data_IF_974600181355
#
_entry.id   IF_974600181355
#
_cell.length_a   1.000
_cell.length_b   1.000
_cell.length_c   1.000
_cell.angle_alpha   90.00
_cell.angle_beta   90.00
_cell.angle_gamma   90.00
#
_symmetry.space_group_name_H-M   'P 1'
#
loop_
_entity.id
_entity.type
_entity.pdbx_description
1 polymer ?
#
# COMPACT_ATOMS: atom_id res chain seq x y z
N UNK A 1 24.21 18.34 -21.86
CA UNK A 1 23.27 19.37 -22.50
C UNK A 1 21.92 20.21 -21.61
N UNK A 2 22.37 19.91 -20.33
CA UNK A 2 21.27 20.91 -19.12
C UNK A 2 21.51 22.57 -19.08
N UNK A 3 22.21 23.00 -19.06
CA UNK A 3 23.12 24.45 -18.66
C UNK A 3 23.13 25.45 -20.29
N UNK A 4 22.33 26.23 -21.23
CA UNK A 4 22.22 26.74 -21.98
C UNK A 4 23.25 28.05 -21.61
N UNK A 5 24.32 27.92 -20.62
CA UNK A 5 25.03 28.91 -20.07
C UNK A 5 26.30 28.25 -20.52
N UNK A 6 27.60 29.36 -20.64
CA UNK A 6 28.63 29.13 -21.10
C UNK A 6 29.41 28.51 -19.45
N UNK A 7 29.73 27.67 -19.39
CA UNK A 7 30.48 26.91 -18.07
C UNK A 7 31.88 27.16 -18.11
N UNK A 8 32.41 27.98 -16.93
CA UNK A 8 34.04 28.23 -16.60
C UNK A 8 34.35 27.05 -15.64
N UNK A 9 35.38 26.28 -15.55
CA UNK A 9 35.87 25.65 -14.93
C UNK A 9 36.90 25.95 -14.24
N UNK A 10 37.52 26.15 -13.41
CA UNK A 10 38.57 27.35 -12.75
C UNK A 10 39.33 26.18 -12.55
N UNK A 11 40.95 26.56 -13.48
CA UNK A 11 41.99 25.58 -13.15
C UNK A 11 42.91 25.87 -11.96
N UNK A 12 42.62 27.51 -11.35
CA UNK A 12 43.46 27.58 -9.95
C UNK A 12 42.83 28.39 -9.22
N UNK A 13 43.70 28.50 -7.55
CA UNK A 13 43.29 29.26 -7.05
C UNK A 13 41.94 28.65 -5.84
N UNK A 14 41.02 29.81 -5.10
CA UNK A 14 40.10 29.38 -4.60
C UNK A 14 38.96 28.34 -4.93
N UNK A 15 38.57 29.15 -6.08
CA UNK A 15 37.80 28.12 -6.94
C UNK A 15 37.96 27.03 -7.12
N UNK A 16 39.38 26.63 -7.49
CA UNK A 16 39.48 25.40 -8.10
C UNK A 16 39.53 24.15 -7.11
N UNK A 17 40.01 25.31 -5.92
CA UNK A 17 40.03 24.17 -4.20
C UNK A 17 38.07 23.58 -3.84
N UNK A 18 37.87 24.49 -4.36
CA UNK A 18 36.24 24.58 -4.14
C UNK A 18 35.50 23.27 -4.66
N UNK A 19 36.33 23.32 -6.33
CA UNK A 19 35.48 22.69 -7.49
C UNK A 19 36.16 21.13 -7.22
N UNK A 20 37.50 20.95 -6.28
CA UNK A 20 37.89 20.03 -6.24
C UNK A 20 37.13 19.47 -4.94
N UNK A 21 36.81 20.29 -4.13
CA UNK A 21 35.69 19.54 -2.50
C UNK A 21 34.90 19.28 -3.07
N UNK A 22 34.19 19.91 -4.06
CA UNK A 22 32.65 19.13 -4.48
C UNK A 22 32.86 17.74 -4.96
N UNK A 23 34.04 17.77 -6.38
CA UNK A 23 34.05 16.48 -6.35
C UNK A 23 34.11 15.29 -5.66
N UNK A 24 35.33 15.54 -4.81
CA UNK A 24 35.31 14.63 -3.69
C UNK A 24 33.93 14.21 -3.06
N UNK A 25 33.35 15.49 -2.25
CA UNK A 25 32.11 14.90 -1.63
C UNK A 25 31.27 14.04 -2.61
N UNK A 26 31.30 14.53 -3.78
CA UNK A 26 30.32 13.79 -5.12
C UNK A 26 30.96 12.36 -5.34
N UNK A 27 32.06 12.57 -5.04
CA UNK A 27 32.55 10.72 -5.40
C UNK A 27 32.26 10.17 -3.86
N UNK A 28 32.39 10.28 -2.81
CA UNK A 28 32.08 9.97 -1.52
C UNK A 28 30.53 9.54 -1.35
N UNK A 29 29.79 10.65 -1.81
CA UNK A 29 28.46 10.17 -1.93
C UNK A 29 27.89 9.37 -2.96
N UNK A 30 28.60 9.02 -4.09
CA UNK A 30 28.56 7.95 -4.68
C UNK A 30 28.75 6.59 -4.39
N UNK A 31 29.90 6.70 -3.55
CA UNK A 31 30.25 5.48 -3.64
C UNK A 31 29.47 4.84 -1.93
N UNK A 32 29.08 5.55 -1.55
CA UNK A 32 28.30 5.16 -0.40
C UNK A 32 26.78 4.70 -0.53
N UNK A 33 26.00 5.41 -1.70
CA UNK A 33 25.05 5.04 -2.43
C UNK A 33 25.07 3.64 -3.34
N UNK A 34 26.29 3.61 -3.68
CA UNK A 34 26.58 2.14 -4.78
C UNK A 34 26.84 0.85 -3.56
N UNK A 35 27.62 1.14 -2.11
CA UNK A 35 27.80 0.16 -1.33
C UNK A 35 26.07 -0.15 -0.51
N UNK A 36 25.67 1.25 -0.44
CA UNK A 36 24.31 0.69 0.40
C UNK A 36 23.10 0.23 -0.97
N UNK A 37 23.27 0.05 -2.00
CA UNK A 37 22.37 -0.87 -2.91
C UNK A 37 22.93 -1.89 -3.37
N UNK A 38 24.04 -2.27 -3.06
CA UNK A 38 24.68 -3.16 -3.31
C UNK A 38 24.45 -4.16 -1.70
N UNK A 39 24.30 -3.79 -0.64
CA UNK A 39 24.05 -4.20 0.57
C UNK A 39 22.42 -4.57 0.54
N UNK A 40 21.78 -3.61 0.50
CA UNK A 40 20.79 -4.30 0.11
C UNK A 40 20.02 -5.26 -0.31
N UNK A 41 20.81 -5.24 -1.87
CA UNK A 41 20.72 -6.31 -2.50
C UNK A 41 20.73 -7.52 -2.38
N UNK A 42 22.21 -7.31 -1.41
CA UNK A 42 22.39 -8.90 -0.84
C UNK A 42 21.58 -9.30 0.07
N UNK A 43 21.25 -7.98 1.21
CA UNK A 43 20.09 -8.72 2.23
C UNK A 43 18.52 -9.24 1.40
N UNK A 44 18.55 -8.58 0.64
CA UNK A 44 17.28 -8.71 -0.03
C UNK A 44 17.56 -10.68 -0.59
N UNK A 45 18.73 -10.94 -1.34
CA UNK A 45 18.52 -12.07 -1.94
C UNK A 45 18.63 -13.10 -0.68
N UNK A 46 19.89 -13.03 0.75
CA UNK A 46 19.18 -13.46 1.54
C UNK A 46 18.12 -13.48 2.54
N UNK A 47 17.25 -12.59 1.73
CA UNK A 47 16.11 -12.80 2.97
C UNK A 47 15.16 -13.45 1.69
N UNK A 48 15.30 -14.02 0.55
CA UNK A 48 14.52 -14.83 -0.15
C UNK A 48 14.70 -16.20 -0.58
N UNK A 49 16.50 -16.46 0.01
CA UNK A 49 16.30 -17.71 0.33
C UNK A 49 16.46 -18.41 0.93
N UNK A 50 16.75 -17.72 2.58
CA UNK A 50 15.59 -18.00 3.55
C UNK A 50 14.33 -18.64 3.83
N UNK A 51 13.28 -17.60 2.82
CA UNK A 51 12.32 -17.87 3.17
C UNK A 51 11.40 -18.92 1.89
N UNK A 52 12.53 -19.11 0.91
CA UNK A 52 12.32 -20.42 0.34
C UNK A 52 13.03 -21.58 0.80
N UNK A 53 13.75 -21.86 1.62
CA UNK A 53 14.24 -23.19 2.03
C UNK A 53 13.16 -22.83 3.69
N UNK A 54 12.72 -22.18 4.34
CA UNK A 54 11.94 -22.30 5.21
C UNK A 54 10.65 -22.96 4.73
N UNK A 55 9.89 -22.54 3.31
CA UNK A 55 8.82 -22.95 3.47
C UNK A 55 9.07 -24.45 1.98
N UNK A 56 10.17 -24.90 2.06
CA UNK A 56 10.70 -25.80 0.75
C UNK A 56 9.86 -25.40 -0.34
N UNK A 57 10.07 -23.89 -0.81
CA UNK A 57 9.41 -23.56 -2.31
C UNK A 57 10.26 -23.94 -3.04
N UNK A 58 9.71 -24.56 -4.38
CA UNK A 58 10.90 -24.36 -5.66
C UNK A 58 11.13 -22.97 -6.35
N UNK A 59 10.08 -21.91 -6.23
CA UNK A 59 10.48 -21.10 -6.76
C UNK A 59 9.93 -20.08 -5.80
N UNK A 60 10.31 -18.41 -5.84
CA UNK A 60 9.53 -17.60 -5.28
C UNK A 60 9.74 -16.02 -5.47
N UNK A 61 9.29 -15.96 -6.35
CA UNK A 61 9.62 -14.52 -7.18
C UNK A 61 8.58 -13.44 -6.74
N UNK A 62 7.22 -14.00 -7.02
CA UNK A 62 6.05 -13.10 -6.65
C UNK A 62 5.36 -13.68 -5.34
N UNK A 63 5.08 -13.07 -4.10
CA UNK A 63 4.20 -12.73 -3.04
C UNK A 63 3.27 -12.03 -3.30
N UNK A 64 1.97 -12.45 -2.72
CA UNK A 64 0.59 -11.52 -2.84
C UNK A 64 0.65 -11.76 -1.02
N UNK A 65 0.51 -10.59 -0.60
CA UNK A 65 0.15 -10.43 1.03
C UNK A 65 -1.57 -9.89 1.04
N UNK A 66 -1.88 -9.99 2.05
CA UNK A 66 -3.54 -9.88 2.25
C UNK A 66 -3.29 -9.73 4.15
N UNK A 67 -4.17 -8.51 4.19
CA UNK A 67 -4.42 -7.72 5.39
C UNK A 67 -5.95 -7.39 5.10
N UNK A 68 -7.15 -8.25 6.46
CA UNK A 68 -8.30 -7.82 6.57
C UNK A 68 -8.15 -6.39 7.60
N UNK A 69 -8.66 -5.15 7.52
CA UNK A 69 -8.75 -4.46 8.50
C UNK A 69 -10.43 -4.00 8.37
N UNK A 70 -10.99 -3.86 9.32
CA UNK A 70 -11.93 -3.43 10.12
C UNK A 70 -12.35 -1.99 10.62
N UNK A 71 -13.25 -1.21 10.29
CA UNK A 71 -13.31 -0.32 10.78
C UNK A 71 -14.85 0.41 11.53
N UNK A 72 -14.43 0.11 13.01
CA UNK A 72 -15.67 1.17 13.80
C UNK A 72 -17.21 0.20 13.53
N UNK A 73 -17.68 -1.13 13.22
CA UNK A 73 -18.94 -1.60 13.50
C UNK A 73 -19.57 -1.40 11.78
N UNK A 74 -18.70 -0.85 10.79
CA UNK A 74 -19.70 -0.62 9.22
C UNK A 74 -19.33 -1.49 8.24
N UNK A 75 -18.08 -1.61 7.90
CA UNK A 75 -17.37 -2.48 6.72
C UNK A 75 -15.73 -2.80 6.85
N UNK A 76 -16.17 -4.20 6.55
CA UNK A 76 -14.68 -4.66 5.91
C UNK A 76 -13.99 -4.32 5.14
N UNK A 77 -12.78 -4.27 5.18
CA UNK A 77 -11.50 -3.94 3.71
C UNK A 77 -10.70 -4.73 3.78
N UNK A 78 -10.25 -5.48 2.54
CA UNK A 78 -9.41 -6.41 2.24
C UNK A 78 -8.26 -5.62 1.41
N UNK A 79 -7.40 -5.41 1.90
CA UNK A 79 -6.24 -4.73 1.17
C UNK A 79 -5.32 -6.01 0.55
N UNK A 80 -4.68 -5.93 -0.50
CA UNK A 80 -3.86 -7.01 -1.46
C UNK A 80 -2.22 -6.61 -1.69
N UNK A 81 -1.28 -6.30 -1.02
CA UNK A 81 0.07 -6.24 -2.07
C UNK A 81 0.73 -6.91 -2.42
N UNK A 82 1.64 -6.60 -3.50
CA UNK A 82 2.31 -7.54 -4.21
C UNK A 82 3.96 -6.95 -4.33
N UNK A 83 4.89 -8.14 -4.17
CA UNK A 83 6.37 -7.62 -3.92
C UNK A 83 6.78 -8.79 -5.35
N UNK A 84 7.56 -8.62 -6.23
CA UNK A 84 7.75 -9.14 -7.46
C UNK A 84 9.49 -9.28 -7.20
N UNK A 85 10.19 -10.23 -6.96
CA UNK A 85 11.94 -10.60 -6.72
C UNK A 85 12.07 -9.37 -5.14
N UNK A 86 11.26 -9.55 -4.33
CA UNK A 86 11.05 -8.84 -3.02
C UNK A 86 11.22 -7.56 -3.11
N UNK A 87 10.61 -6.86 -4.33
CA UNK A 87 10.16 -5.34 -4.34
C UNK A 87 8.38 -5.47 -4.28
N UNK A 88 8.59 -4.31 -3.59
CA UNK A 88 7.15 -3.70 -3.92
C UNK A 88 6.41 -3.29 -5.08
N UNK A 89 5.76 -4.05 -5.72
CA UNK A 89 5.24 -3.90 -6.75
C UNK A 89 3.80 -3.07 -7.08
N UNK A 90 3.58 -1.90 -6.77
CA UNK A 90 2.51 -1.08 -5.99
C UNK A 90 1.43 -0.86 -7.58
N UNK A 91 1.65 -1.21 -8.61
CA UNK A 91 0.79 -1.24 -9.51
C UNK A 91 -0.33 -1.87 -9.57
N UNK A 92 0.03 -3.45 -9.30
CA UNK A 92 -0.40 -4.20 -8.44
C UNK A 92 -1.38 -4.71 -7.54
N UNK A 93 -1.01 -3.71 -6.70
CA UNK A 93 -2.06 -3.61 -5.35
C UNK A 93 -3.67 -3.47 -5.92
N UNK A 94 -4.27 -3.83 -4.62
CA UNK A 94 -5.86 -4.13 -4.96
C UNK A 94 -6.11 -3.78 -3.42
N UNK A 95 -7.37 -3.29 -3.54
CA UNK A 95 -8.42 -3.15 -2.48
C UNK A 95 -9.51 -3.94 -2.78
N UNK A 96 -10.09 -4.66 -1.71
CA UNK A 96 -11.66 -5.44 -2.05
C UNK A 96 -12.55 -4.34 -0.68
N UNK A 97 -13.81 -3.86 -1.39
CA UNK A 97 -14.54 -3.55 -0.58
C UNK A 97 -15.03 -5.04 -0.49
N UNK A 98 -15.43 -5.76 1.06
CA UNK A 98 -16.19 -6.38 1.37
C UNK A 98 -18.23 -6.48 1.54
N UNK A 99 -18.67 -7.52 1.44
CA UNK A 99 -19.81 -7.36 1.27
C UNK A 99 -20.09 -7.07 2.60
N UNK A 100 -21.46 -6.25 2.93
CA UNK A 100 -21.65 -6.03 4.37
C UNK A 100 -22.40 -7.25 4.99
N UNK A 101 -22.82 -8.44 4.41
CA UNK A 101 -23.35 -9.87 5.26
C UNK A 101 -22.18 -10.75 5.61
N UNK A 102 -20.84 -9.99 5.32
CA UNK A 102 -20.09 -10.43 5.99
C UNK A 102 -19.84 -10.20 7.38
N UNK A 103 -19.51 -10.64 8.73
CA UNK A 103 -19.93 -10.15 9.73
C UNK A 103 -17.86 -10.44 10.80
N UNK A 104 -17.46 -11.33 10.13
CA UNK A 104 -16.42 -12.04 10.79
C UNK A 104 -15.00 -11.94 9.65
N UNK A 105 -13.80 -11.80 10.32
CA UNK A 105 -12.65 -11.44 9.83
C UNK A 105 -12.21 -12.78 8.78
N UNK A 106 -12.97 -13.86 9.42
CA UNK A 106 -12.47 -15.24 7.89
C UNK A 106 -13.43 -15.19 6.85
N UNK A 107 -14.41 -14.62 7.66
CA UNK A 107 -15.41 -14.87 6.27
C UNK A 107 -15.01 -13.33 5.23
N UNK A 108 -14.60 -12.26 5.56
CA UNK A 108 -14.08 -11.42 4.89
C UNK A 108 -12.37 -12.10 4.21
N UNK A 109 -11.49 -12.90 4.97
CA UNK A 109 -10.47 -13.36 4.08
C UNK A 109 -10.55 -14.45 2.78
N UNK A 110 -11.89 -14.63 3.40
CA UNK A 110 -12.35 -16.31 2.44
C UNK A 110 -12.48 -15.15 1.15
N UNK A 111 -13.96 -14.35 1.34
CA UNK A 111 -14.05 -13.60 0.18
C UNK A 111 -13.05 -12.77 -0.70
N UNK A 112 -12.08 -12.29 0.21
CA UNK A 112 -10.98 -11.65 -0.86
C UNK A 112 -10.16 -12.16 -1.50
N UNK A 113 -9.71 -13.55 -0.78
CA UNK A 113 -8.93 -14.68 -1.57
C UNK A 113 -9.69 -15.30 -2.22
N UNK A 114 -11.10 -15.75 -2.31
CA UNK A 114 -11.75 -16.24 -3.50
C UNK A 114 -12.15 -15.44 -4.34
N UNK A 115 -12.68 -13.54 -4.96
CA UNK A 115 -12.43 -12.88 -5.30
C UNK A 115 -11.06 -12.86 -6.17
N UNK A 116 -9.96 -12.54 -5.66
CA UNK A 116 -8.52 -12.80 -6.40
C UNK A 116 -8.80 -13.64 -7.22
N UNK A 117 -8.39 -14.99 -6.48
CA UNK A 117 -7.69 -15.69 -7.24
C UNK A 117 -9.33 -16.53 -8.48
N UNK A 118 -10.61 -16.87 -7.92
CA UNK A 118 -11.32 -16.64 -9.13
C UNK A 118 -11.07 -15.85 -10.15
N UNK A 119 -10.86 -14.78 -10.17
CA UNK A 119 -10.21 -13.86 -10.85
C UNK A 119 -8.93 -14.02 -11.84
N UNK A 120 -7.92 -14.82 -11.15
CA UNK A 120 -6.30 -15.42 -11.73
C UNK A 120 -6.68 -16.08 -12.56
N UNK A 121 -8.13 -17.08 -12.53
CA UNK A 121 -8.47 -18.13 -12.88
C UNK A 121 -8.87 -17.52 -14.30
N UNK A 122 -10.12 -16.52 -14.26
CA UNK A 122 -10.67 -16.17 -15.08
C UNK A 122 -9.93 -15.92 -16.35
N UNK A 123 -9.11 -14.26 -16.05
CA UNK A 123 -8.76 -13.46 -16.95
C UNK A 123 -6.49 -13.93 -16.75
N UNK A 124 -6.75 -15.14 -16.45
CA UNK A 124 -5.31 -16.02 -17.15
C UNK A 124 -4.07 -15.12 -16.12
N UNK A 125 -4.50 -14.47 -15.25
CA UNK A 125 -3.47 -13.82 -14.55
C UNK A 125 -2.36 -14.57 -13.60
N UNK A 126 -0.59 -14.22 -13.78
CA UNK A 126 -0.24 -15.32 -12.93
C UNK A 126 -0.26 -14.90 -11.55
N UNK A 127 -0.36 -16.16 -11.24
CA UNK A 127 -0.51 -16.79 -9.69
C UNK A 127 0.78 -16.46 -9.28
N UNK A 128 0.55 -15.81 -7.47
CA UNK A 128 1.83 -15.88 -7.02
C UNK A 128 2.65 -17.42 -6.60
N UNK A 129 4.11 -17.25 -6.33
CA UNK A 129 4.20 -18.23 -5.32
C UNK A 129 4.24 -18.53 -4.32
N UNK A 130 3.83 -17.25 -3.65
CA UNK A 130 3.68 -17.30 -1.55
C UNK A 130 2.46 -16.77 -2.06
N UNK A 131 1.66 -16.65 -0.95
CA UNK A 131 0.55 -16.70 -0.54
C UNK A 131 0.42 -16.13 1.11
N UNK A 132 1.35 -14.63 1.64
CA UNK A 132 0.85 -14.26 2.99
C UNK A 132 -0.39 -13.92 3.23
N UNK A 133 -0.34 -14.04 4.70
CA UNK A 133 -1.71 -13.57 5.43
C UNK A 133 -1.53 -12.81 6.58
N UNK A 134 -1.87 -11.90 7.07
CA UNK A 134 -1.52 -11.28 8.29
C UNK A 134 -2.53 -12.03 9.26
N UNK A 135 -2.36 -12.83 10.24
CA UNK A 135 -2.58 -13.53 11.07
C UNK A 135 -1.98 -14.99 11.08
N UNK A 136 -2.64 -15.92 11.97
CA UNK A 136 -1.94 -17.19 12.56
C UNK A 136 -2.53 -18.14 11.29
N UNK A 137 -3.03 -19.58 12.26
CA UNK A 137 -3.57 -20.56 11.69
C UNK A 137 -5.21 -20.51 11.57
N UNK A 138 -5.95 -19.54 11.75
CA UNK A 138 -7.17 -19.58 11.54
C UNK A 138 -7.22 -18.62 9.68
N UNK A 139 -6.56 -17.81 9.96
CA UNK A 139 -6.17 -17.30 8.41
C UNK A 139 -5.89 -18.20 7.54
N UNK A 140 -4.96 -18.62 7.74
CA UNK A 140 -4.15 -20.02 7.04
C UNK A 140 -5.12 -21.02 6.12
N UNK A 141 -5.77 -21.37 7.30
CA UNK A 141 -6.81 -22.41 7.03
C UNK A 141 -8.02 -21.68 6.58
N UNK A 142 -8.39 -20.36 6.60
CA UNK A 142 -9.59 -19.43 5.55
C UNK A 142 -8.93 -19.51 4.54
N UNK A 143 -7.81 -19.02 4.26
CA UNK A 143 -7.26 -18.93 2.63
C UNK A 143 -7.12 -20.43 2.05
N UNK A 144 -6.89 -21.22 3.08
CA UNK A 144 -6.01 -22.84 2.34
C UNK A 144 -7.74 -23.04 1.71
N UNK A 145 -8.83 -23.12 2.56
CA UNK A 145 -10.06 -23.07 2.18
C UNK A 145 -10.54 -23.11 0.83
N UNK A 146 -10.17 -21.96 0.48
CA UNK A 146 -10.45 -21.29 -0.82
C UNK A 146 -9.85 -21.42 -1.77
N UNK A 147 -8.59 -21.75 -1.83
CA UNK A 147 -7.59 -21.97 -2.92
C UNK A 147 -7.85 -23.49 -3.04
N UNK A 148 -7.84 -24.21 -2.23
CA UNK A 148 -8.10 -26.00 -2.29
C UNK A 148 -9.96 -25.80 -3.09
N UNK A 149 -11.08 -25.21 -3.07
CA UNK A 149 -11.97 -25.14 -3.80
C UNK A 149 -11.86 -24.56 -5.34
N UNK A 150 -11.11 -24.04 -5.37
CA UNK A 150 -10.47 -23.30 -6.44
C UNK A 150 -9.71 -24.08 -6.98
N UNK A 151 -9.43 -25.08 -6.42
CA UNK A 151 -8.23 -26.33 -7.35
C UNK A 151 -6.71 -25.96 -8.18
N UNK A 152 -6.56 -24.44 -7.25
CA UNK A 152 -5.09 -23.95 -7.11
C UNK A 152 -3.90 -24.81 -6.21
N UNK A 153 -2.90 -25.01 -6.25
CA UNK A 153 -1.57 -25.26 -5.80
C UNK A 153 -1.13 -24.27 -5.68
N UNK A 154 -0.76 -23.16 -4.52
CA UNK A 154 -0.67 -21.91 -4.24
C UNK A 154 -0.13 -22.15 -2.80
N UNK A 155 1.09 -22.07 -2.24
CA UNK A 155 1.34 -22.00 -1.00
C UNK A 155 1.03 -21.17 -0.54
N UNK A 156 0.75 -21.40 1.14
CA UNK A 156 0.16 -20.07 2.00
C UNK A 156 1.20 -20.21 3.48
N UNK A 157 1.64 -19.01 3.80
CA UNK A 157 1.97 -19.05 5.00
C UNK A 157 1.33 -17.94 5.82
N UNK A 158 1.32 -17.43 6.94
CA UNK A 158 0.91 -16.54 8.41
C UNK A 158 2.04 -15.70 8.68
N UNK A 159 1.83 -14.45 8.47
CA UNK A 159 2.60 -13.70 9.73
C UNK A 159 2.16 -13.24 11.31
N UNK A 160 1.93 -14.39 12.10
CA UNK A 160 1.59 -14.24 13.86
C UNK A 160 2.29 -13.10 14.39
N UNK A 161 2.04 -12.03 15.10
CA UNK A 161 2.38 -10.92 15.99
C UNK A 161 2.38 -11.43 17.62
N UNK A 162 2.99 -11.54 18.09
CA UNK A 162 3.31 -11.62 19.69
C UNK A 162 2.13 -10.66 20.08
N UNK A 163 2.57 -10.67 21.95
CA UNK A 163 2.05 -10.02 22.71
C UNK A 163 1.93 -8.64 22.64
N UNK A 164 3.05 -8.22 22.17
CA UNK A 164 3.50 -6.88 21.91
C UNK A 164 2.88 -6.22 20.61
N UNK A 165 2.21 -6.93 19.56
CA UNK A 165 1.87 -6.71 18.24
C UNK A 165 2.81 -6.32 17.46
N UNK A 166 3.49 -6.79 17.41
CA UNK A 166 4.69 -7.35 16.50
C UNK A 166 4.98 -8.51 15.63
N UNK A 167 5.40 -8.70 14.39
CA UNK A 167 5.84 -10.29 13.83
C UNK A 167 6.65 -10.78 14.83
N UNK A 168 6.66 -11.99 14.88
CA UNK A 168 7.74 -12.93 15.74
C UNK A 168 7.84 -13.73 15.13
N UNK A 169 6.57 -14.65 14.27
CA UNK A 169 6.72 -16.16 14.04
C UNK A 169 6.00 -15.92 12.39
N UNK A 170 6.85 -16.76 11.76
CA UNK A 170 5.99 -17.28 10.34
C UNK A 170 5.47 -18.57 10.52
N UNK A 171 4.25 -18.77 10.41
CA UNK A 171 3.21 -19.88 10.29
C UNK A 171 2.80 -20.53 9.06
N UNK A 172 3.79 -21.81 8.64
CA UNK A 172 3.43 -22.34 7.51
C UNK A 172 2.06 -23.16 6.90
N UNK A 173 2.33 -23.67 6.00
CA UNK A 173 0.59 -24.36 5.29
C UNK A 173 0.51 -25.37 6.77
N UNK A 174 1.60 -26.42 6.76
CA UNK A 174 1.02 -27.32 7.83
C UNK A 174 0.92 -26.60 9.38
N UNK A 175 0.63 -25.61 9.21
CA UNK A 175 0.25 -24.85 10.99
C UNK A 175 1.66 -25.04 11.83
N UNK A 176 2.67 -25.22 11.42
CA UNK A 176 4.17 -25.14 12.44
C UNK A 176 4.45 -23.58 12.46
N UNK A 177 4.62 -23.43 13.36
CA UNK A 177 5.26 -21.84 13.89
C UNK A 177 6.84 -22.23 13.69
N UNK A 178 7.66 -21.38 12.58
CA UNK A 178 9.26 -21.08 12.45
C UNK A 178 8.87 -19.64 13.12
N UNK A 179 9.59 -20.00 14.26
CA UNK A 179 10.22 -18.77 14.85
C UNK A 179 11.39 -17.57 14.39
N UNK A 180 11.39 -16.27 13.96
CA UNK A 180 11.84 -15.50 13.25
C UNK A 180 13.14 -14.92 13.84
N UNK A 181 14.13 -14.95 13.73
CA UNK A 181 15.06 -14.20 14.15
C UNK A 181 14.75 -12.62 14.29
N UNK A 182 15.23 -11.58 15.42
CA UNK A 182 14.61 -9.98 15.08
C UNK A 182 15.49 -9.22 14.28
N UNK A 183 16.70 -9.85 14.37
CA UNK A 183 17.45 -8.85 13.67
C UNK A 183 18.05 -9.99 12.23
N UNK A 184 17.38 -11.27 11.64
CA UNK A 184 17.45 -11.62 10.42
C UNK A 184 16.96 -10.54 9.13
N UNK A 185 17.51 -10.74 8.00
CA UNK A 185 17.03 -9.79 7.08
C UNK A 185 15.66 -10.39 6.44
N UNK A 186 15.88 -11.53 6.68
CA UNK A 186 13.95 -12.13 6.33
C UNK A 186 13.45 -11.56 7.35
N UNK A 187 13.41 -11.27 8.60
CA UNK A 187 12.10 -10.84 9.91
C UNK A 187 12.34 -9.52 9.49
N UNK A 188 13.20 -8.60 9.22
CA UNK A 188 13.22 -7.40 8.43
C UNK A 188 11.62 -7.06 7.32
N UNK A 189 12.12 -7.64 6.23
CA UNK A 189 11.13 -8.00 4.97
C UNK A 189 9.81 -8.72 5.19
N UNK A 190 9.71 -9.48 5.90
CA UNK A 190 8.18 -9.48 6.73
C UNK A 190 7.66 -9.04 7.32
N UNK A 191 8.24 -7.93 7.99
CA UNK A 191 7.67 -6.99 8.85
C UNK A 191 7.45 -6.02 7.96
N UNK A 192 8.35 -5.87 6.91
CA UNK A 192 8.09 -4.40 5.98
C UNK A 192 7.10 -4.76 5.25
N UNK A 193 6.68 -6.39 4.47
CA UNK A 193 5.78 -6.37 4.27
C UNK A 193 4.45 -6.23 4.53
N UNK A 194 4.19 -6.99 5.78
CA UNK A 194 3.33 -6.83 7.08
C UNK A 194 2.63 -5.28 7.24
N UNK A 195 3.33 -4.16 7.47
CA UNK A 195 3.57 -2.95 8.13
C UNK A 195 2.96 -2.37 6.53
N UNK A 196 3.26 -3.19 4.99
CA UNK A 196 3.07 -2.13 4.10
C UNK A 196 1.43 -2.81 3.81
N UNK A 197 1.08 -3.74 3.52
CA UNK A 197 0.17 -4.03 3.61
C UNK A 197 -1.06 -3.63 4.81
N UNK A 198 -1.02 -4.01 6.19
CA UNK A 198 -2.40 -3.01 7.06
C UNK A 198 -2.00 -1.62 6.61
N UNK A 199 -0.28 -0.82 6.56
CA UNK A 199 -1.19 0.46 5.81
C UNK A 199 -1.89 0.79 4.99
N UNK A 200 -2.06 -0.13 4.10
CA UNK A 200 -2.63 0.22 2.29
C UNK A 200 -3.81 -0.43 2.83
N UNK A 201 -4.18 -1.36 3.66
CA UNK A 201 -5.65 -1.68 4.08
C UNK A 201 -5.94 -0.40 4.53
N UNK A 202 -5.72 0.07 5.74
CA UNK A 202 -5.96 1.33 6.34
C UNK A 202 -6.28 2.75 5.98
N UNK A 203 -5.39 2.90 4.41
CA UNK A 203 -5.32 4.05 3.30
C UNK A 203 -6.89 3.46 2.84
N UNK A 204 -7.33 3.11 2.80
CA UNK A 204 -9.07 2.96 1.96
C UNK A 204 -9.92 3.27 3.09
N UNK A 205 -9.83 2.58 4.13
CA UNK A 205 -10.48 3.56 5.18
C UNK A 205 -10.76 4.88 5.72
N UNK A 206 -9.38 5.35 5.31
CA UNK A 206 -9.01 7.07 5.77
C UNK A 206 -9.60 8.01 4.41
N UNK A 207 -9.76 6.86 2.55
CA UNK A 207 -10.35 7.59 1.78
C UNK A 207 -11.69 7.28 1.97
N UNK A 208 -12.24 6.49 2.22
CA UNK A 208 -14.09 6.15 2.65
C UNK A 208 -14.30 7.00 3.77
N UNK A 209 -13.78 7.23 4.83
CA UNK A 209 -14.44 8.06 5.67
C UNK A 209 -14.04 9.46 5.61
N UNK A 210 -13.22 9.93 4.51
CA UNK A 210 -13.06 11.55 3.88
C UNK A 210 -14.20 11.47 3.56
N UNK A 211 -14.24 10.97 2.49
CA UNK A 211 -15.26 11.07 1.48
C UNK A 211 -16.79 10.78 2.09
N UNK A 212 -16.97 9.89 2.64
CA UNK A 212 -18.24 10.11 3.45
C UNK A 212 -18.23 11.29 4.13
N UNK A 213 -17.31 11.78 5.21
CA UNK A 213 -17.38 13.24 5.76
C UNK A 213 -18.05 14.55 4.60
N UNK A 214 -16.86 14.18 4.00
CA UNK A 214 -17.09 15.28 2.62
C UNK A 214 -18.58 15.29 2.26
N UNK A 215 -19.39 14.02 1.93
CA UNK A 215 -20.84 14.13 1.36
C UNK A 215 -21.68 14.89 2.44
N UNK A 216 -21.42 13.92 3.71
CA UNK A 216 -22.43 14.39 4.78
C UNK A 216 -22.05 16.33 4.73
N UNK A 217 -20.67 16.20 4.64
CA UNK A 217 -20.87 17.84 5.24
C UNK A 217 -21.67 18.99 3.33
N UNK A 218 -21.32 18.12 2.50
CA UNK A 218 -22.08 18.75 1.37
C UNK A 218 -23.38 18.81 1.66
N UNK A 219 -23.87 17.69 1.90
CA UNK A 219 -25.87 17.62 2.34
C UNK A 219 -25.93 18.52 3.11
N UNK A 220 -25.30 19.42 4.36
CA UNK A 220 -25.48 20.20 5.13
C UNK A 220 -25.26 21.80 4.35
N UNK A 221 -24.48 22.19 3.24
CA UNK A 221 -24.18 23.14 2.78
C UNK A 221 -25.41 23.70 1.71
N UNK A 222 -25.66 24.95 2.00
CA UNK A 222 -26.90 25.90 1.48
C UNK A 222 -26.97 25.80 0.08
N UNK A 223 -28.00 25.51 -0.31
CA UNK A 223 -28.51 25.15 -1.81
C UNK A 223 -27.42 24.37 -2.84
N UNK A 224 -26.67 23.02 -2.16
CA UNK A 224 -26.21 22.26 -2.74
C UNK A 224 -27.06 20.39 -2.58
N UNK A 225 -27.58 20.28 -3.55
CA UNK A 225 -28.48 18.93 -3.86
C UNK A 225 -27.44 18.05 -4.75
N UNK A 226 -27.92 16.98 -4.69
CA UNK A 226 -27.19 15.52 -5.10
C UNK A 226 -26.51 16.19 -6.43
N UNK A 227 -27.37 16.87 -7.19
CA UNK A 227 -26.45 16.75 -8.88
C UNK A 227 -25.17 17.63 -8.47
N UNK A 228 -25.18 18.52 -7.91
CA UNK A 228 -24.26 19.68 -7.30
C UNK A 228 -23.41 19.78 -6.46
N UNK A 229 -23.66 18.03 -5.63
CA UNK A 229 -23.23 17.57 -4.79
C UNK A 229 -22.12 17.09 -5.75
N UNK A 230 -22.28 16.38 -6.47
CA UNK A 230 -22.16 14.87 -7.41
C UNK A 230 -20.99 15.86 -8.29
N UNK A 231 -21.25 17.40 -8.64
CA UNK A 231 -19.89 18.01 -9.41
C UNK A 231 -19.57 18.19 -9.02
N UNK A 232 -19.20 19.00 -7.73
CA UNK A 232 -18.30 19.06 -6.63
C UNK A 232 -17.25 18.11 -6.67
N UNK A 233 -18.07 16.69 -5.90
CA UNK A 233 -17.19 15.60 -5.77
C UNK A 233 -16.36 15.62 -6.99
N UNK A 234 -16.68 15.28 -8.21
CA UNK A 234 -16.11 15.33 -9.14
C UNK A 234 -14.68 16.54 -9.76
N UNK A 235 -15.47 17.47 -9.55
CA UNK A 235 -13.63 18.33 -9.78
C UNK A 235 -13.33 18.57 -8.72
N UNK A 236 -13.58 18.84 -7.42
CA UNK A 236 -12.41 19.18 -6.74
C UNK A 236 -11.83 18.09 -6.00
N UNK A 237 -12.47 17.12 -5.81
CA UNK A 237 -12.46 15.44 -5.00
C UNK A 237 -12.06 15.84 -3.58
N UNK A 238 -11.45 16.98 -2.53
CA UNK A 238 -11.51 16.85 -1.52
C UNK A 238 -11.92 18.44 -0.88
N UNK A 239 -12.28 18.10 0.66
CA UNK A 239 -12.88 19.49 1.12
C UNK A 239 -11.33 20.67 1.28
N UNK A 240 -10.18 20.17 0.93
CA UNK A 240 -9.11 21.13 1.48
C UNK A 240 -9.18 22.09 -0.33
N UNK A 241 -9.55 20.87 -1.30
CA UNK A 241 -9.33 21.54 -2.68
C UNK A 241 -10.54 22.27 -2.64
N UNK A 242 -11.40 22.58 -2.12
CA UNK A 242 -13.10 23.16 -2.08
C UNK A 242 -12.36 24.38 -1.32
N UNK A 243 -12.06 24.73 -0.16
CA UNK A 243 -11.70 25.96 0.92
C UNK A 243 -10.31 26.64 0.43
N UNK A 244 -9.79 26.34 -0.93
CA UNK A 244 -8.57 26.53 -1.35
C UNK A 244 -9.20 27.42 -2.90
N UNK A 245 -10.43 26.68 -3.46
CA UNK A 245 -11.06 27.25 -4.63
C UNK A 245 -11.21 28.39 -4.84
N UNK A 246 -10.76 29.33 -5.77
CA UNK A 246 -11.89 30.69 -5.80
C UNK A 246 -13.19 30.83 -6.35
N UNK A 247 -14.05 31.82 -5.93
CA UNK A 247 -14.99 32.01 -6.61
C UNK A 247 -15.13 31.38 -7.56
N UNK A 248 -14.58 31.91 -8.58
CA UNK A 248 -14.57 31.57 -10.19
C UNK A 248 -14.73 30.27 -10.31
N UNK A 249 -13.36 29.73 -9.85
CA UNK A 249 -13.18 28.34 -10.10
C UNK A 249 -14.86 27.17 -9.87
N UNK A 250 -15.52 27.85 -7.88
CA UNK A 250 -16.82 27.42 -7.98
C UNK A 250 -18.27 27.44 -8.84
N UNK A 251 -17.69 28.56 -9.42
CA UNK A 251 -19.17 29.03 -10.25
C UNK A 251 -18.86 28.26 -11.94
N UNK A 252 -17.95 27.46 -12.08
CA UNK A 252 -17.68 26.94 -13.09
C UNK A 252 -18.37 25.31 -13.12
N UNK A 253 -19.13 25.07 -11.65
CA UNK A 253 -20.23 23.91 -11.27
C UNK A 253 -21.04 24.34 -10.48
N UNK A 254 -21.83 25.27 -10.19
CA UNK A 254 -22.38 26.30 -9.70
C UNK A 254 -22.86 27.58 -9.68
N UNK A 255 -24.19 27.91 -10.23
CA UNK A 255 -24.77 29.04 -10.34
C UNK A 255 -24.33 30.31 -9.16
N UNK A 256 -23.86 31.25 -9.85
CA UNK A 256 -23.25 32.40 -8.98
C UNK A 256 -23.78 32.75 -7.27
N UNK A 257 -25.17 32.35 -7.30
CA UNK A 257 -25.65 32.76 -6.35
C UNK A 257 -25.37 32.13 -5.14
N UNK A 258 -25.69 30.38 -5.64
CA UNK A 258 -25.47 29.22 -5.07
C UNK A 258 -23.48 28.99 -4.44
N UNK A 259 -22.93 29.51 -5.29
CA UNK A 259 -20.98 29.53 -5.32
C UNK A 259 -20.61 30.43 -4.28
N UNK A 260 -21.79 31.63 -4.41
CA UNK A 260 -21.54 32.82 -3.12
C UNK A 260 -22.08 32.30 -1.87
N UNK A 261 -23.09 31.40 -1.45
CA UNK A 261 -23.38 31.03 -0.37
C UNK A 261 -22.38 29.78 0.21
N UNK A 262 -21.74 29.08 -1.18
CA UNK A 262 -21.23 28.09 -0.70
C UNK A 262 -19.75 28.18 0.05
N UNK A 263 -19.21 29.33 -1.02
CA UNK A 263 -17.71 30.06 -0.57
C UNK A 263 -18.14 30.44 0.89
N UNK A 264 -18.82 31.30 1.50
CA UNK A 264 -18.91 31.83 2.63
C UNK A 264 -19.38 30.89 3.72
N UNK A 265 -19.88 29.30 3.73
CA UNK A 265 -19.84 28.33 4.19
C UNK A 265 -18.37 27.59 4.35
N UNK A 266 -17.91 27.33 3.52
CA UNK A 266 -16.82 26.60 3.54
C UNK A 266 -15.80 27.55 4.10
N UNK A 267 -15.72 29.08 4.43
CA UNK A 267 -15.08 30.13 5.23
C UNK A 267 -15.55 29.69 6.98
N UNK A 268 -16.80 29.63 6.95
CA UNK A 268 -16.87 29.30 8.27
C UNK A 268 -16.88 27.46 9.06
N UNK A 269 -16.27 26.90 7.79
CA UNK A 269 -15.63 25.77 8.47
C UNK A 269 -14.07 25.42 9.04
#
# INVERSE_FOLDING_TARGET
EYLERKVSIPKRGALKNLLNLACENATVSLTEKYENIEREETNRLQAEEELRELLSLPKLERIEAFDNSHLFGTFYVGGMVVFDHFLPNKNEYRKFKISTEVKDDLSAMKEVIYRRYFRVLMEEFVAPDLILVDGGELQITAAKEVIDELHLNIPIAGLKKNDQHKTSVLVNQDLKEIPLPKDSHLFLFLNRIQDEVHRYAISYHRNIKSKGALASLLDMAPGIGEVRKHALLKKFGSLKKMKEASLEELETVLNHDVAVKFFEYLKEL
#
